data_IF_900486711635
#
_entry.id   IF_900486711635
#
_cell.length_a   1.000
_cell.length_b   1.000
_cell.length_c   1.000
_cell.angle_alpha   90.00
_cell.angle_beta   90.00
_cell.angle_gamma   90.00
#
_symmetry.space_group_name_H-M   'P 1'
#
loop_
_entity.id
_entity.type
_entity.pdbx_description
1 polymer ?
#
# COMPACT_ATOMS: atom_id res chain seq x y z
N UNK A 1 2.25 5.34 18.44
CA UNK A 1 3.65 6.32 17.71
C UNK A 1 2.96 6.59 16.37
N UNK A 2 3.02 8.13 16.10
CA UNK A 2 3.01 8.46 14.72
C UNK A 2 4.36 9.01 14.40
N UNK A 3 4.75 8.56 13.57
CA UNK A 3 6.21 9.09 13.47
C UNK A 3 6.40 10.32 12.11
N UNK A 4 5.25 10.42 11.16
CA UNK A 4 5.21 11.11 10.04
C UNK A 4 5.54 10.55 9.34
N UNK A 5 6.41 10.99 7.94
CA UNK A 5 6.84 11.11 6.74
C UNK A 5 7.73 9.88 7.31
N UNK A 6 8.52 8.97 6.86
CA UNK A 6 9.35 8.39 6.81
C UNK A 6 10.47 8.03 5.85
N UNK A 7 11.61 9.32 5.63
CA UNK A 7 12.04 10.05 4.59
C UNK A 7 13.43 9.14 4.47
N UNK A 8 13.90 9.07 5.61
CA UNK A 8 15.35 8.51 5.76
C UNK A 8 15.18 7.46 6.52
N UNK A 9 16.74 6.93 6.23
CA UNK A 9 16.95 5.36 6.59
C UNK A 9 16.70 5.25 8.27
N UNK A 10 17.22 6.84 9.19
CA UNK A 10 17.00 6.79 10.56
C UNK A 10 15.80 6.43 10.95
N UNK A 11 14.49 7.74 10.68
CA UNK A 11 13.12 7.46 10.69
C UNK A 11 13.03 6.37 10.57
N UNK A 12 12.81 5.44 9.45
CA UNK A 12 12.29 4.49 8.87
C UNK A 12 13.21 2.98 10.19
N UNK A 13 14.42 2.88 10.47
CA UNK A 13 14.70 2.01 11.67
C UNK A 13 14.13 2.02 12.51
N UNK A 14 13.66 3.75 13.14
CA UNK A 14 13.36 3.88 14.81
C UNK A 14 11.76 3.48 14.38
N UNK A 15 11.15 3.49 13.51
CA UNK A 15 9.60 2.97 13.04
C UNK A 15 9.50 1.47 13.10
N UNK A 16 10.63 0.76 12.68
CA UNK A 16 11.10 -0.90 12.47
C UNK A 16 10.91 -1.13 13.95
N UNK A 17 12.03 -0.91 14.64
CA UNK A 17 12.33 -1.03 15.86
C UNK A 17 11.05 -1.23 17.35
N UNK A 18 10.60 0.64 17.22
CA UNK A 18 9.38 0.53 17.94
C UNK A 18 7.86 -0.22 17.99
N UNK A 19 8.11 -0.77 16.10
CA UNK A 19 6.70 -1.79 16.16
C UNK A 19 6.77 -3.06 16.40
N UNK A 20 8.45 -3.48 16.15
CA UNK A 20 9.02 -4.81 16.46
C UNK A 20 8.59 -5.26 17.66
N UNK A 21 9.16 -4.09 18.41
CA UNK A 21 8.76 -3.99 20.27
C UNK A 21 7.76 -3.94 20.92
N UNK A 22 6.52 -4.08 20.06
CA UNK A 22 5.05 -3.99 20.11
C UNK A 22 4.65 -3.21 19.97
N UNK A 23 4.47 -2.24 19.87
CA UNK A 23 4.33 -0.48 19.87
C UNK A 23 3.33 -0.73 18.23
N UNK A 24 2.58 -0.05 18.31
CA UNK A 24 1.51 0.49 17.27
C UNK A 24 2.60 1.48 16.39
N UNK A 25 3.26 1.83 15.09
CA UNK A 25 2.93 2.78 14.20
C UNK A 25 2.45 3.10 13.85
N UNK A 26 2.32 4.23 13.59
CA UNK A 26 1.47 4.56 11.80
C UNK A 26 3.07 5.88 11.67
N UNK A 27 2.68 5.35 10.18
CA UNK A 27 4.07 6.79 9.13
C UNK A 27 3.48 6.20 8.21
N UNK A 28 3.79 7.35 7.27
CA UNK A 28 3.49 8.37 5.85
C UNK A 28 4.43 8.01 4.71
N UNK A 29 4.16 7.64 3.67
CA UNK A 29 5.02 7.34 2.68
C UNK A 29 4.31 7.81 0.99
N UNK A 30 5.34 8.60 0.61
CA UNK A 30 4.51 9.02 -0.86
C UNK A 30 4.40 8.35 -2.08
N UNK A 31 4.12 7.05 -1.99
CA UNK A 31 4.12 6.11 -2.80
C UNK A 31 2.97 5.90 -3.42
N UNK A 32 2.66 5.48 -4.71
CA UNK A 32 1.28 5.01 -5.25
C UNK A 32 0.85 3.72 -4.81
N UNK A 33 1.26 2.48 -4.22
CA UNK A 33 0.71 1.33 -4.25
C UNK A 33 1.22 1.00 -2.58
N UNK A 34 0.48 -0.19 -2.37
CA UNK A 34 0.92 -1.16 -1.40
C UNK A 34 2.33 -1.80 -2.03
N UNK A 35 2.43 -2.61 -2.90
CA UNK A 35 3.83 -3.53 -3.16
C UNK A 35 5.07 -2.00 -3.10
N UNK A 36 4.62 -1.16 -4.28
CA UNK A 36 5.68 0.29 -3.80
C UNK A 36 6.01 0.68 -2.46
N UNK A 37 5.54 0.61 -1.87
CA UNK A 37 5.61 1.17 0.20
C UNK A 37 6.22 0.44 0.46
N UNK A 38 6.19 -1.22 0.08
CA UNK A 38 7.27 -2.11 0.92
C UNK A 38 8.50 -1.65 -0.08
N UNK A 39 9.20 -1.71 -1.39
CA UNK A 39 9.93 -1.59 -2.25
C UNK A 39 10.82 -0.70 -1.04
N UNK A 40 10.10 0.84 -1.25
CA UNK A 40 10.73 2.36 -0.59
C UNK A 40 10.82 2.05 0.35
N UNK A 41 10.25 1.34 1.46
CA UNK A 41 11.05 1.11 2.92
C UNK A 41 12.47 0.22 3.00
N UNK A 42 12.40 -0.53 1.97
CA UNK A 42 13.68 -2.27 1.93
C UNK A 42 14.39 -0.95 0.95
N UNK A 43 14.19 -0.50 0.11
CA UNK A 43 15.41 0.48 -0.83
C UNK A 43 16.73 1.66 -0.46
N UNK A 44 15.93 2.30 0.32
CA UNK A 44 16.90 2.62 1.33
C UNK A 44 17.59 2.15 2.44
N UNK A 45 17.83 1.04 2.61
CA UNK A 45 18.89 0.37 3.31
C UNK A 45 20.10 0.01 2.75
N UNK A 46 21.08 -0.05 2.79
CA UNK A 46 22.04 -1.12 1.88
C UNK A 46 22.20 -2.65 2.02
N UNK A 47 22.49 -3.12 0.75
CA UNK A 47 22.07 -4.30 0.38
C UNK A 47 22.48 -5.46 1.08
N UNK A 48 23.19 -5.11 2.27
CA UNK A 48 23.74 -6.08 3.62
C UNK A 48 22.61 -6.15 4.41
N UNK A 49 22.29 -5.17 4.25
CA UNK A 49 21.19 -4.92 5.38
C UNK A 49 19.51 -5.17 4.78
N UNK A 50 19.41 -5.41 3.70
CA UNK A 50 17.94 -5.94 2.95
C UNK A 50 17.10 -6.84 3.47
N UNK A 51 17.89 -7.85 3.59
CA UNK A 51 17.31 -9.26 3.95
C UNK A 51 17.01 -8.93 5.44
N UNK A 52 17.40 -8.57 6.52
CA UNK A 52 16.98 -8.27 7.71
C UNK A 52 16.17 -7.62 8.26
N UNK A 53 16.04 -6.05 6.72
CA UNK A 53 14.82 -5.28 6.99
C UNK A 53 13.41 -5.84 6.45
N UNK A 54 13.91 -6.66 5.74
CA UNK A 54 12.50 -7.59 4.97
C UNK A 54 11.78 -8.30 5.69
N UNK A 55 12.98 -9.16 6.68
CA UNK A 55 12.43 -10.01 7.93
C UNK A 55 11.46 -8.75 8.90
N UNK A 56 12.20 -8.04 9.61
CA UNK A 56 11.50 -7.07 10.60
C UNK A 56 10.22 -6.87 9.87
N UNK A 57 10.04 -6.18 9.01
CA UNK A 57 9.05 -5.74 8.35
C UNK A 57 8.14 -6.68 8.08
N UNK A 58 8.37 -7.64 7.52
CA UNK A 58 7.31 -8.98 7.22
C UNK A 58 6.46 -9.14 8.54
N UNK A 59 7.42 -9.38 9.83
CA UNK A 59 6.46 -9.32 11.20
C UNK A 59 5.84 -8.22 12.09
N UNK A 60 6.30 -7.54 11.29
CA UNK A 60 5.67 -5.75 12.24
C UNK A 60 4.42 -5.44 11.04
N UNK A 61 4.35 -5.29 10.10
CA UNK A 61 4.17 -5.03 9.03
C UNK A 61 2.39 -5.57 9.44
N UNK A 62 1.13 -4.30 9.65
CA UNK A 62 -0.24 -4.59 9.81
C UNK A 62 -0.83 -4.37 8.53
N UNK A 63 -0.62 -3.51 8.37
CA UNK A 63 -1.38 -3.16 7.00
C UNK A 63 -0.57 -1.63 6.14
N UNK A 64 -0.96 -1.93 4.44
CA UNK A 64 -0.67 -0.34 3.88
C UNK A 64 -2.15 0.18 3.76
N UNK A 65 -1.74 1.42 3.54
CA UNK A 65 -2.91 1.94 2.46
C UNK A 65 -2.98 2.77 2.04
N UNK A 66 -3.28 3.05 0.85
CA UNK A 66 -2.27 3.96 -0.75
C UNK A 66 -4.06 4.65 -1.10
N UNK A 67 -3.61 6.29 -0.80
CA UNK A 67 -4.81 6.88 -0.99
C UNK A 67 -4.19 8.10 -2.81
N UNK A 68 -5.21 7.95 -3.13
CA UNK A 68 -5.61 9.01 -4.30
C UNK A 68 -6.97 9.42 -3.99
N UNK A 69 -7.24 11.20 -4.16
CA UNK A 69 -7.80 11.90 -3.85
C UNK A 69 -8.86 12.01 -5.67
N UNK A 70 -9.40 12.41 -5.90
CA UNK A 70 -9.90 12.00 -7.30
C UNK A 70 -11.17 13.45 -7.20
N UNK A 71 -11.36 13.89 -8.26
CA UNK A 71 -13.10 14.52 -8.54
C UNK A 71 -14.16 13.82 -8.74
N UNK A 72 -14.52 14.64 -7.78
CA UNK A 72 -16.06 14.29 -7.84
C UNK A 72 -17.43 14.31 -9.11
N UNK A 73 -18.52 13.46 -9.48
CA UNK A 73 -19.24 14.23 -9.59
C UNK A 73 -20.27 14.93 -9.10
N UNK A 74 -20.44 16.17 -9.64
CA UNK A 74 -21.80 17.09 -8.68
C UNK A 74 -20.61 18.22 -7.48
N UNK A 75 -18.75 17.89 -8.43
CA UNK A 75 -17.96 18.76 -7.18
C UNK A 75 -17.49 18.52 -5.88
N UNK A 76 -16.42 18.55 -5.50
CA UNK A 76 -15.60 17.55 -4.51
C UNK A 76 -14.74 17.52 -4.78
N UNK A 77 -14.45 16.16 -4.13
CA UNK A 77 -13.38 15.28 -4.33
C UNK A 77 -14.26 14.19 -3.55
N UNK A 78 -13.74 12.55 -4.08
CA UNK A 78 -13.76 11.48 -2.66
C UNK A 78 -12.59 10.88 -3.33
N UNK A 79 -11.74 10.01 -2.14
CA UNK A 79 -10.85 8.74 -2.18
C UNK A 79 -11.10 7.83 -2.87
N UNK A 80 -9.99 7.37 -3.88
CA UNK A 80 -9.68 6.01 -3.92
C UNK A 80 -8.62 5.63 -2.84
N UNK A 81 -9.07 4.11 -2.98
CA UNK A 81 -7.97 3.49 -1.99
C UNK A 81 -7.57 2.26 -2.58
N UNK A 82 -6.15 1.75 -2.00
CA UNK A 82 -5.74 0.31 -2.33
C UNK A 82 -5.53 0.22 -0.81
N UNK A 83 -5.88 -1.07 -0.50
CA UNK A 83 -5.43 -1.66 1.13
C UNK A 83 -5.01 -2.89 0.79
N UNK A 84 -4.18 -3.03 1.64
CA UNK A 84 -3.10 -4.28 1.71
C UNK A 84 -2.62 -4.55 3.04
N UNK A 85 -3.30 -5.82 3.73
CA UNK A 85 -3.19 -5.99 4.84
C UNK A 85 -2.18 -7.26 4.82
N UNK A 86 -1.26 -6.88 6.20
CA UNK A 86 -0.51 -8.07 6.57
C UNK A 86 -0.49 -9.57 6.57
N UNK A 87 -1.06 -9.94 6.17
CA UNK A 87 -1.78 -11.89 5.80
C UNK A 87 -0.28 -12.65 5.98
N UNK A 88 -0.16 -13.66 6.64
CA UNK A 88 0.57 -14.70 6.35
C UNK A 88 1.42 -14.67 5.28
N UNK A 89 0.50 -14.37 3.64
CA UNK A 89 0.55 -14.78 2.24
C UNK A 89 1.77 -13.28 1.92
N UNK A 90 1.09 -12.43 2.46
CA UNK A 90 1.92 -11.28 2.23
C UNK A 90 3.01 -11.36 2.71
N UNK A 91 3.30 -11.07 4.59
CA UNK A 91 4.23 -11.33 4.79
C UNK A 91 5.46 -12.88 4.74
N UNK A 92 5.05 -13.31 3.79
CA UNK A 92 5.84 -14.66 3.35
C UNK A 92 6.94 -14.05 1.94
N UNK A 93 5.98 -13.06 1.39
CA UNK A 93 6.23 -12.47 0.06
C UNK A 93 6.82 -11.51 0.02
N UNK A 94 7.31 -10.51 1.61
CA UNK A 94 7.80 -9.44 1.89
C UNK A 94 9.25 -10.39 1.94
N UNK A 95 9.28 -11.60 2.62
CA UNK A 95 10.67 -11.99 3.05
C UNK A 95 11.60 -12.69 2.17
N UNK A 96 10.68 -13.44 0.93
CA UNK A 96 10.75 -13.86 -0.41
C UNK A 96 11.32 -13.13 -1.40
N UNK A 97 11.39 -11.66 -1.58
CA UNK A 97 11.64 -11.00 -2.27
C UNK A 97 11.09 -10.95 -3.64
N UNK A 98 9.27 -11.40 -3.09
CA UNK A 98 8.42 -11.72 -4.43
C UNK A 98 7.18 -10.12 -4.19
N UNK A 99 7.82 -8.95 -4.63
CA UNK A 99 6.58 -7.59 -4.52
C UNK A 99 5.89 -7.31 -5.64
N UNK A 100 6.26 -8.15 -6.73
CA UNK A 100 5.63 -7.98 -8.07
C UNK A 100 3.95 -8.72 -7.84
N UNK A 101 4.51 -10.27 -6.72
CA UNK A 101 2.83 -11.01 -6.65
C UNK A 101 2.06 -10.62 -5.95
N UNK A 102 2.63 -9.46 -4.77
CA UNK A 102 1.50 -8.44 -3.99
C UNK A 102 0.57 -8.63 -4.58
N UNK A 103 0.30 -7.62 -6.10
CA UNK A 103 -1.03 -6.95 -6.60
C UNK A 103 -2.24 -8.30 -6.58
N UNK A 104 -1.55 -9.22 -6.93
CA UNK A 104 -2.34 -10.64 -7.42
C UNK A 104 -2.98 -11.10 -5.39
N UNK A 105 -2.22 -10.89 -4.92
CA UNK A 105 -2.67 -10.97 -3.26
C UNK A 105 -3.82 -10.27 -2.96
N UNK A 106 -3.69 -9.19 -3.13
CA UNK A 106 -4.11 -8.22 -2.84
C UNK A 106 -5.67 -8.54 -3.52
N UNK A 107 -5.71 -8.86 -4.82
CA UNK A 107 -6.91 -8.96 -5.53
C UNK A 107 -7.39 -9.86 -5.10
N UNK A 108 -7.22 -10.84 -4.27
CA UNK A 108 -7.69 -12.16 -4.31
C UNK A 108 -8.16 -12.34 -2.60
N UNK A 109 -7.91 -11.29 -1.88
CA UNK A 109 -7.63 -10.71 -0.57
C UNK A 109 -9.07 -10.18 0.46
N UNK A 110 -10.49 -10.47 -0.62
CA UNK A 110 -11.05 -9.24 0.06
C UNK A 110 -11.70 -9.80 1.11
N UNK A 111 -11.56 -11.25 1.70
CA UNK A 111 -12.28 -11.78 2.84
C UNK A 111 -11.36 -11.08 3.91
N UNK A 112 -9.80 -10.80 3.38
CA UNK A 112 -9.26 -9.85 4.76
C UNK A 112 -9.45 -8.48 4.59
N UNK A 113 -10.11 -7.95 4.04
CA UNK A 113 -10.61 -6.39 4.05
C UNK A 113 -9.58 -5.90 3.09
N UNK A 114 -8.99 -6.35 1.97
CA UNK A 114 -8.33 -5.67 0.98
C UNK A 114 -8.84 -5.63 -0.26
N UNK A 115 -8.41 -4.51 -0.79
CA UNK A 115 -8.42 -3.97 -2.27
C UNK A 115 -7.80 -3.44 -2.84
N UNK A 116 -7.62 -3.69 -4.38
CA UNK A 116 -6.64 -2.94 -5.59
C UNK A 116 -7.30 -1.93 -5.68
N UNK A 117 -6.49 -0.79 -6.16
CA UNK A 117 -6.62 0.35 -6.53
C UNK A 117 -7.92 0.25 -7.61
N UNK A 118 -7.98 -0.69 -8.30
CA UNK A 118 -8.75 -0.65 -9.69
C UNK A 118 -10.25 -1.22 -9.52
N UNK A 119 -9.96 -1.87 -8.46
CA UNK A 119 -11.06 -2.59 -7.49
C UNK A 119 -12.06 -1.49 -7.27
N UNK A 120 -11.86 -0.61 -6.07
CA UNK A 120 -12.09 0.73 -5.23
C UNK A 120 -12.87 1.53 -6.36
N UNK A 121 -12.35 1.67 -7.71
CA UNK A 121 -12.16 2.51 -9.35
C UNK A 121 -13.36 2.18 -9.60
N UNK A 122 -13.26 1.07 -10.12
CA UNK A 122 -14.87 -0.05 -10.45
C UNK A 122 -15.87 0.60 -9.68
N UNK A 123 -16.25 0.51 -8.32
CA UNK A 123 -17.13 0.20 -7.42
C UNK A 123 -17.58 2.17 -7.34
N UNK A 124 -16.60 2.90 -7.61
CA UNK A 124 -16.66 4.64 -7.40
C UNK A 124 -17.57 4.64 -8.50
N UNK A 125 -17.07 4.42 -9.94
CA UNK A 125 -17.14 4.24 -11.55
C UNK A 125 -19.37 3.86 -11.19
N UNK A 126 -18.97 2.80 -10.90
CA UNK A 126 -20.17 1.93 -10.27
C UNK A 126 -21.43 2.95 -9.83
N UNK A 127 -21.35 3.14 -8.61
CA UNK A 127 -21.62 4.50 -8.03
C UNK A 127 -21.81 5.46 -8.28
N UNK A 128 -21.53 6.19 -9.68
CA UNK A 128 -21.53 7.16 -10.20
C UNK A 128 -20.92 8.64 -9.59
N UNK A 129 -19.90 8.36 -8.71
CA UNK A 129 -19.24 8.87 -7.57
C UNK A 129 -18.10 9.71 -8.68
N UNK A 130 -17.61 9.50 -9.71
CA UNK A 130 -16.70 9.48 -10.61
C UNK A 130 -16.88 9.42 -11.61
N UNK A 131 -16.14 9.56 -12.90
CA UNK A 131 -16.56 9.70 -14.54
C UNK A 131 -15.25 8.38 -14.63
N UNK A 132 -15.86 7.74 -15.75
CA UNK A 132 -14.50 6.62 -16.26
C UNK A 132 -13.65 7.13 -16.40
N UNK A 133 -13.28 8.65 -17.37
CA UNK A 133 -11.89 9.24 -17.38
C UNK A 133 -11.56 9.54 -16.36
N UNK A 134 -12.21 10.10 -15.39
CA UNK A 134 -11.46 10.42 -14.01
C UNK A 134 -11.04 8.90 -13.83
N UNK A 135 -11.46 7.80 -13.89
CA UNK A 135 -11.18 6.63 -12.99
C UNK A 135 -10.04 6.01 -13.83
N UNK A 136 -9.83 5.93 -14.93
CA UNK A 136 -8.46 6.11 -16.32
C UNK A 136 -7.35 6.70 -16.02
N UNK A 137 -7.36 7.62 -15.30
CA UNK A 137 -6.11 8.72 -14.98
C UNK A 137 -5.05 7.70 -13.69
N UNK A 138 -5.76 7.01 -12.81
CA UNK A 138 -5.23 7.01 -12.05
C UNK A 138 -5.44 5.20 -11.95
N UNK A 139 -5.88 4.50 -12.80
CA UNK A 139 -5.62 2.67 -12.81
C UNK A 139 -4.99 2.41 -13.58
N UNK A 140 -4.42 1.01 -12.89
CA UNK A 140 -3.28 0.80 -13.20
C UNK A 140 -3.79 -0.54 -14.19
N UNK A 141 -4.52 -0.68 -14.97
CA UNK A 141 -5.15 -1.33 -15.98
C UNK A 141 -6.36 -0.46 -16.57
N UNK A 142 -6.01 0.22 -17.26
CA UNK A 142 -7.30 1.49 -18.17
C UNK A 142 -8.11 0.71 -19.04
N UNK A 143 -7.61 -0.68 -19.50
CA UNK A 143 -8.99 -1.28 -20.02
C UNK A 143 -10.05 -1.42 -19.43
N UNK A 144 -9.85 -1.79 -18.16
CA UNK A 144 -11.33 -1.36 -17.27
C UNK A 144 -12.41 -0.57 -17.39
N UNK A 145 -11.76 0.88 -17.89
CA UNK A 145 -12.55 1.34 -17.98
C UNK A 145 -12.28 2.75 -19.64
N UNK A 146 -12.28 1.50 -20.05
CA UNK A 146 -12.46 1.80 -21.90
C UNK A 146 -14.17 1.42 -22.06
#
# INVERSE_FOLDING_TARGET
ILVGELRDLETIRLALTAAETGHLVFGTLHTSSAAKTIDRIIDVFPAGEKPMVRSMLSESLRAVISQALLKKVGGGRTAAWEIMVGTPAIRNLIREDKVAQMYSSIQTGQQYGMQTLDQHLQDLVKRSLITRNQAREYAKDKRIFE
#
